data_IF_088801968568
#
_entry.id   IF_088801968568
#
_cell.length_a   1.000
_cell.length_b   1.000
_cell.length_c   1.000
_cell.angle_alpha   90.00
_cell.angle_beta   90.00
_cell.angle_gamma   90.00
#
_symmetry.space_group_name_H-M   'P 1'
#
loop_
_entity.id
_entity.type
_entity.pdbx_description
1 polymer ?
#
# COMPACT_ATOMS: atom_id res chain seq x y z
N UNK A 1 -15.49 7.52 1.91
CA UNK A 1 -13.78 7.26 1.19
C UNK A 1 -13.15 6.37 1.80
N UNK A 2 -12.72 5.47 1.29
CA UNK A 2 -11.72 4.68 1.77
C UNK A 2 -10.02 4.34 1.33
N UNK A 3 -9.48 4.59 2.40
CA UNK A 3 -7.94 4.56 1.55
C UNK A 3 -7.03 3.68 2.06
N UNK A 4 -6.97 2.25 1.22
CA UNK A 4 -5.74 2.29 0.95
C UNK A 4 -4.41 2.20 1.64
N UNK A 5 -3.88 1.58 2.41
CA UNK A 5 -2.26 2.37 2.98
C UNK A 5 -1.16 1.32 3.41
N UNK A 6 -0.27 1.46 2.14
CA UNK A 6 0.51 0.02 2.18
C UNK A 6 1.74 0.61 2.75
N UNK A 7 2.66 -0.50 3.37
CA UNK A 7 3.94 -0.09 4.03
C UNK A 7 4.66 -1.28 4.42
N UNK A 8 5.95 -1.27 3.24
CA UNK A 8 6.83 -2.40 3.06
C UNK A 8 7.61 -2.24 4.67
N UNK A 9 7.08 -3.11 5.15
CA UNK A 9 8.05 -3.37 6.58
C UNK A 9 9.46 -4.40 6.09
N UNK A 10 9.47 -4.94 5.17
CA UNK A 10 10.65 -6.49 4.57
C UNK A 10 10.99 -6.42 3.35
N UNK A 11 11.46 -6.43 3.00
CA UNK A 11 11.49 -6.71 1.21
C UNK A 11 11.01 -5.68 0.57
N UNK A 12 10.87 -5.43 -0.64
CA UNK A 12 10.31 -5.00 -2.15
C UNK A 12 8.66 -5.93 -2.53
N UNK A 13 7.97 -4.73 -3.06
CA UNK A 13 6.93 -5.27 -3.65
C UNK A 13 6.66 -4.01 -4.34
N UNK A 14 5.30 -4.25 -5.50
CA UNK A 14 4.87 -3.83 -6.47
C UNK A 14 3.71 -3.25 -6.16
N UNK A 15 3.25 -1.99 -5.97
CA UNK A 15 1.73 -1.66 -5.90
C UNK A 15 1.21 -1.34 -7.01
N UNK A 16 0.61 -1.42 -7.52
CA UNK A 16 -0.09 -0.80 -8.90
C UNK A 16 0.56 0.08 -9.91
N UNK A 17 1.62 -0.94 -10.14
CA UNK A 17 2.58 -0.62 -11.43
C UNK A 17 3.85 0.26 -10.32
N UNK A 18 3.82 0.68 -9.37
CA UNK A 18 4.32 1.28 -8.60
C UNK A 18 5.48 0.68 -7.32
N UNK A 19 6.91 0.87 -7.49
CA UNK A 19 7.61 -0.16 -6.59
C UNK A 19 8.00 0.63 -5.09
N UNK A 20 8.23 -0.55 -4.27
CA UNK A 20 8.04 -0.34 -2.75
C UNK A 20 9.10 -0.94 -2.21
N UNK A 21 10.48 -0.29 -1.71
CA UNK A 21 10.83 -0.51 -1.13
C UNK A 21 10.99 -0.63 0.19
N UNK A 22 11.52 -1.02 1.24
CA UNK A 22 11.78 -1.25 2.82
C UNK A 22 11.52 0.31 3.46
N UNK A 23 10.64 0.43 4.32
CA UNK A 23 10.43 1.56 4.95
C UNK A 23 9.62 2.90 3.74
N UNK A 24 9.36 1.86 2.78
CA UNK A 24 8.45 3.07 1.68
C UNK A 24 6.92 3.10 1.93
N UNK A 25 6.05 3.69 2.32
CA UNK A 25 4.32 3.28 1.63
C UNK A 25 3.80 4.09 0.64
N UNK A 26 2.53 3.70 0.58
CA UNK A 26 1.68 4.10 -0.50
C UNK A 26 0.67 4.35 0.17
N UNK A 27 -0.33 5.35 -0.01
CA UNK A 27 -1.53 5.41 -0.06
C UNK A 27 -2.40 5.52 -1.15
N UNK A 28 -3.79 4.62 -1.33
CA UNK A 28 -4.22 5.03 -2.29
C UNK A 28 -6.14 4.99 -2.02
N UNK A 29 -6.28 5.97 -2.89
CA UNK A 29 -7.78 6.67 -2.69
C UNK A 29 -8.68 5.95 -3.86
N UNK A 30 -10.21 5.80 -3.84
CA UNK A 30 -10.74 5.72 -5.08
C UNK A 30 -10.64 4.02 -5.93
N UNK A 31 -10.00 3.21 -5.19
CA UNK A 31 -10.01 2.07 -5.85
C UNK A 31 -10.84 0.91 -5.61
N UNK A 32 -11.42 0.32 -6.40
CA UNK A 32 -12.21 -0.86 -6.29
C UNK A 32 -10.93 -2.01 -6.02
N UNK A 33 -10.09 -2.30 -6.53
CA UNK A 33 -9.39 -3.42 -6.53
C UNK A 33 -7.67 -3.03 -6.84
N UNK A 34 -6.33 -3.21 -5.89
CA UNK A 34 -5.33 -3.19 -5.90
C UNK A 34 -4.56 -4.45 -6.46
N UNK A 35 -3.54 -4.63 -7.56
CA UNK A 35 -2.58 -5.45 -7.25
C UNK A 35 -1.42 -5.30 -6.90
N UNK A 36 -0.78 -6.14 -6.16
CA UNK A 36 0.42 -6.30 -5.04
C UNK A 36 0.98 -7.33 -5.93
N UNK A 37 2.21 -7.26 -5.88
CA UNK A 37 3.04 -8.32 -5.96
C UNK A 37 4.02 -8.21 -5.65
N UNK A 38 4.72 -9.13 -4.98
CA UNK A 38 5.86 -9.60 -3.86
C UNK A 38 7.31 -9.67 -4.74
N UNK A 39 8.36 -9.08 -4.95
CA UNK A 39 9.82 -8.93 -6.05
C UNK A 39 10.91 -9.35 -5.42
N UNK A 40 10.80 -10.11 -3.88
CA UNK A 40 11.80 -10.42 -2.95
C UNK A 40 11.16 -11.55 -2.48
N UNK A 41 12.13 -12.27 -1.61
CA UNK A 41 12.26 -13.28 -0.52
C UNK A 41 12.42 -13.03 0.88
N UNK A 42 11.28 -13.17 1.26
CA UNK A 42 11.23 -12.93 3.06
C UNK A 42 10.73 -11.89 3.00
N UNK A 43 9.37 -11.68 2.62
CA UNK A 43 8.65 -10.33 2.90
C UNK A 43 7.79 -9.73 3.85
N UNK A 44 7.72 -9.10 4.19
CA UNK A 44 6.75 -8.57 5.27
C UNK A 44 6.08 -7.27 4.63
N UNK A 45 4.83 -7.00 4.30
CA UNK A 45 3.72 -5.69 4.26
C UNK A 45 3.00 -5.53 5.30
N UNK A 46 2.47 -4.30 5.53
CA UNK A 46 1.30 -4.19 6.39
C UNK A 46 0.38 -3.43 5.18
N UNK A 47 -0.56 -3.49 5.55
CA UNK A 47 -1.93 -3.11 4.42
C UNK A 47 -2.81 -2.91 5.75
N UNK A 48 -3.66 -1.46 5.27
CA UNK A 48 -4.35 -0.92 6.37
C UNK A 48 -5.45 -0.40 5.30
N UNK A 49 -7.03 -1.01 5.53
CA UNK A 49 -8.19 -0.27 4.97
C UNK A 49 -8.66 0.81 6.23
N UNK A 50 -8.61 2.09 5.31
CA UNK A 50 -8.86 2.74 6.61
C UNK A 50 -10.39 3.86 5.89
N UNK A 51 -11.30 3.77 7.09
CA UNK A 51 -12.74 5.19 6.43
C UNK A 51 -12.31 6.25 6.94
N UNK A 52 -11.74 7.18 5.92
CA UNK A 52 -11.53 8.33 6.10
C UNK A 52 -13.20 9.28 6.30
N UNK A 53 -13.01 9.92 7.55
CA UNK A 53 -14.12 11.25 7.65
C UNK A 53 -13.77 12.08 7.82
N UNK A 54 -14.78 13.18 6.83
CA UNK A 54 -14.17 14.49 6.97
C UNK A 54 -13.44 14.62 5.54
N UNK A 55 -13.67 16.39 4.99
CA UNK A 55 -13.00 17.09 4.37
C UNK A 55 -11.25 16.74 4.67
N UNK A 56 -10.18 15.97 4.31
CA UNK A 56 -8.87 16.04 4.01
C UNK A 56 -8.82 17.58 2.93
N UNK A 57 -9.00 18.27 3.29
CA UNK A 57 -8.36 19.86 2.66
C UNK A 57 -7.01 19.30 2.44
#
# INVERSE_FOLDING_TARGET
>A
MYLLYFCAYRGAFEVQGRLLHEKDSLALWDTEEVELEALSNHIRILIMELNVFGNLH
#
